data_IF_036968411820
#
_entry.id   IF_036968411820
#
_cell.length_a   1.000
_cell.length_b   1.000
_cell.length_c   1.000
_cell.angle_alpha   90.00
_cell.angle_beta   90.00
_cell.angle_gamma   90.00
#
_symmetry.space_group_name_H-M   'P 1'
#
loop_
_entity.id
_entity.type
_entity.pdbx_description
1 polymer ?
#
# COMPACT_ATOMS: atom_id res chain seq x y z
N UNK A 1 7.71 -43.48 50.57
CA UNK A 1 8.19 -43.35 51.86
C UNK A 1 7.91 -41.87 51.91
N UNK A 2 6.46 -41.42 52.39
CA UNK A 2 6.82 -41.11 54.04
C UNK A 2 7.98 -40.00 54.00
N UNK A 3 7.15 -38.69 54.42
CA UNK A 3 6.41 -38.07 55.46
C UNK A 3 6.38 -36.76 55.44
N UNK A 4 5.39 -35.95 55.56
CA UNK A 4 4.23 -35.70 56.87
C UNK A 4 4.73 -34.49 57.51
N UNK A 5 3.41 -33.57 57.19
CA UNK A 5 3.35 -33.01 58.73
C UNK A 5 3.34 -31.53 58.70
N UNK A 6 2.15 -30.91 59.08
CA UNK A 6 1.30 -29.96 59.59
C UNK A 6 2.26 -28.97 60.44
N UNK A 7 1.87 -27.75 60.05
CA UNK A 7 1.92 -27.01 61.84
C UNK A 7 0.73 -26.22 61.38
N UNK A 8 0.23 -26.17 62.41
CA UNK A 8 -1.37 -25.49 62.23
C UNK A 8 -1.00 -24.08 63.99
N UNK A 9 -2.04 -23.09 63.04
CA UNK A 9 -2.78 -22.22 64.04
C UNK A 9 -1.76 -21.22 65.28
N UNK A 10 -1.47 -20.37 65.01
CA UNK A 10 -2.48 -19.68 66.26
C UNK A 10 -2.54 -17.86 66.11
N UNK A 11 -3.44 -17.50 66.08
CA UNK A 11 -4.39 -16.39 66.46
C UNK A 11 -3.70 -14.98 67.31
N UNK A 12 -4.44 -13.99 66.55
CA UNK A 12 -4.05 -12.56 67.01
C UNK A 12 -4.86 -11.68 66.12
N UNK A 13 -6.25 -11.67 66.99
CA UNK A 13 -7.06 -10.32 66.73
C UNK A 13 -6.31 -9.08 67.29
N UNK A 14 -6.54 -7.87 66.91
CA UNK A 14 -7.19 -6.76 67.41
C UNK A 14 -6.92 -5.82 66.91
N UNK A 15 -8.07 -4.96 65.95
CA UNK A 15 -8.02 -3.51 66.17
C UNK A 15 -7.98 -2.59 64.68
N UNK A 16 -9.37 -2.44 63.95
CA UNK A 16 -9.59 -1.38 63.50
C UNK A 16 -8.82 -0.30 63.51
N UNK A 17 -8.54 0.48 62.40
CA UNK A 17 -8.37 1.92 62.03
C UNK A 17 -8.98 2.41 60.74
N UNK A 18 -9.53 3.03 60.46
CA UNK A 18 -10.38 3.79 59.54
C UNK A 18 -9.11 4.55 59.11
N UNK A 19 -8.34 4.53 57.45
CA UNK A 19 -8.19 5.44 57.01
C UNK A 19 -8.49 5.69 55.21
N UNK A 20 -9.32 6.32 55.16
CA UNK A 20 -10.29 6.64 53.85
C UNK A 20 -9.05 7.27 52.71
N UNK A 21 -8.15 6.47 52.04
CA UNK A 21 -7.65 7.42 51.16
C UNK A 21 -7.71 6.19 49.94
N UNK A 22 -8.33 7.51 48.76
CA UNK A 22 -9.05 7.06 47.69
C UNK A 22 -8.20 6.50 46.94
N UNK A 23 -8.08 5.25 46.19
CA UNK A 23 -7.70 4.96 45.27
C UNK A 23 -8.46 5.09 43.95
N UNK A 24 -7.66 5.96 43.63
CA UNK A 24 -7.95 6.48 42.21
C UNK A 24 -7.86 5.84 41.08
N UNK A 25 -8.71 5.11 40.24
CA UNK A 25 -8.75 4.06 39.61
C UNK A 25 -8.11 4.55 38.35
N UNK A 26 -6.96 4.37 37.96
CA UNK A 26 -6.69 5.00 36.60
C UNK A 26 -7.11 3.60 35.67
N UNK A 27 -8.56 3.83 35.13
CA UNK A 27 -8.63 3.59 34.06
C UNK A 27 -7.74 3.70 33.08
N UNK A 28 -6.88 2.74 32.87
CA UNK A 28 -6.20 2.63 31.66
C UNK A 28 -7.15 2.59 30.21
N UNK A 29 -7.46 3.43 29.50
CA UNK A 29 -8.36 3.41 28.01
C UNK A 29 -6.79 2.90 27.60
N UNK A 30 -7.31 1.35 27.05
CA UNK A 30 -6.48 1.49 25.95
C UNK A 30 -7.45 1.66 24.64
N UNK A 31 -6.45 2.69 23.77
CA UNK A 31 -7.42 3.30 23.15
C UNK A 31 -6.63 1.80 21.49
N UNK A 32 -7.81 1.41 21.26
CA UNK A 32 -7.87 0.73 20.36
C UNK A 32 -7.69 1.31 19.46
N UNK A 33 -6.91 1.88 18.61
CA UNK A 33 -6.55 2.35 17.03
C UNK A 33 -7.12 1.32 16.65
N UNK A 34 -8.40 1.14 15.88
CA UNK A 34 -9.05 0.84 15.03
C UNK A 34 -8.80 1.07 13.41
N UNK A 35 -7.65 0.70 13.43
CA UNK A 35 -6.95 0.99 12.14
C UNK A 35 -8.27 0.21 11.05
N UNK A 36 -8.73 1.34 10.51
CA UNK A 36 -9.64 0.84 9.35
C UNK A 36 -8.34 0.78 8.06
N UNK A 37 -8.34 0.04 7.97
CA UNK A 37 -7.90 -0.35 6.23
C UNK A 37 -8.66 -1.10 5.71
N UNK A 38 -9.93 -0.41 5.34
CA UNK A 38 -10.57 -0.65 4.01
C UNK A 38 -10.38 -0.20 2.82
N UNK A 39 -9.02 0.03 2.54
CA UNK A 39 -8.48 -0.09 1.18
C UNK A 39 -9.12 -1.09 0.28
N UNK A 40 -9.84 -1.26 -0.65
CA UNK A 40 -9.95 -2.50 -1.70
C UNK A 40 -8.98 -2.65 -2.31
N UNK A 41 -8.53 -3.12 -1.81
CA UNK A 41 -6.97 -4.28 -2.80
C UNK A 41 -7.23 -4.10 -4.37
N UNK A 42 -6.89 -3.58 -5.45
CA UNK A 42 -7.09 -3.76 -6.37
C UNK A 42 -6.28 -4.67 -6.87
N UNK A 43 -6.76 -5.97 -6.18
CA UNK A 43 -6.23 -7.50 -7.18
C UNK A 43 -6.05 -7.46 -8.43
N UNK A 44 -6.67 -6.77 -9.32
CA UNK A 44 -6.35 -7.12 -11.12
C UNK A 44 -5.55 -5.84 -11.33
N UNK A 45 -4.82 -5.35 -10.39
CA UNK A 45 -3.51 -4.49 -10.75
C UNK A 45 -2.62 -5.51 -11.51
N UNK A 46 -1.93 -5.09 -13.01
CA UNK A 46 -1.64 -5.89 -13.42
C UNK A 46 -0.01 -5.42 -13.29
N UNK A 47 1.15 -6.61 -13.07
CA UNK A 47 2.28 -6.49 -12.43
C UNK A 47 2.92 -5.36 -13.55
N UNK A 48 3.61 -4.13 -13.10
CA UNK A 48 4.35 -3.91 -14.14
C UNK A 48 6.14 -3.87 -13.90
N UNK A 49 6.80 -3.25 -14.72
CA UNK A 49 8.36 -3.15 -14.84
C UNK A 49 8.56 -2.66 -13.53
N UNK A 50 9.80 -3.08 -12.95
CA UNK A 50 10.70 -2.73 -11.82
C UNK A 50 9.28 -2.75 -10.62
N UNK A 51 8.56 -3.71 -10.56
CA UNK A 51 7.92 -4.28 -9.36
C UNK A 51 8.64 -4.92 -8.57
N UNK A 52 8.95 -5.50 -7.39
CA UNK A 52 9.01 -6.01 -6.77
C UNK A 52 8.21 -7.11 -6.34
N UNK A 53 8.24 -8.35 -6.42
CA UNK A 53 7.48 -9.70 -6.21
C UNK A 53 8.01 -10.60 -5.33
N UNK A 54 6.98 -11.38 -4.03
CA UNK A 54 7.85 -12.42 -3.71
C UNK A 54 7.05 -13.64 -4.19
N UNK A 55 8.25 -14.36 -4.78
CA UNK A 55 7.33 -15.71 -5.42
C UNK A 55 7.62 -16.96 -4.34
N UNK A 56 6.91 -17.56 -3.94
CA UNK A 56 6.69 -18.95 -3.28
C UNK A 56 6.25 -19.98 -3.76
N UNK A 57 7.78 -21.08 -3.52
CA UNK A 57 7.27 -22.66 -4.21
C UNK A 57 6.80 -23.12 -3.01
N UNK A 58 5.85 -23.89 -2.51
CA UNK A 58 5.66 -24.73 -1.72
C UNK A 58 6.29 -26.16 -1.80
N UNK A 59 6.76 -26.52 -0.92
CA UNK A 59 7.43 -27.85 -0.64
C UNK A 59 8.78 -27.94 -1.59
N UNK A 60 8.90 -26.69 -1.94
CA UNK A 60 11.12 -26.63 -2.56
C UNK A 60 11.53 -25.38 -1.61
N UNK A 61 12.71 -25.84 -1.30
CA UNK A 61 13.42 -24.97 -0.43
C UNK A 61 14.44 -23.96 -1.52
N UNK A 62 14.47 -24.70 -2.72
CA UNK A 62 15.09 -23.36 -3.34
C UNK A 62 14.47 -22.16 -3.90
N UNK A 63 13.61 -22.37 -3.78
CA UNK A 63 12.63 -21.30 -4.48
C UNK A 63 11.39 -21.05 -3.37
N UNK A 64 11.57 -21.51 -2.67
CA UNK A 64 10.62 -20.83 -1.31
C UNK A 64 11.80 -19.98 -0.08
N UNK A 65 12.71 -19.99 -0.57
CA UNK A 65 14.14 -18.93 0.29
C UNK A 65 14.32 -19.76 1.96
N UNK A 66 14.78 -18.72 2.27
CA UNK A 66 15.15 -19.48 3.97
C UNK A 66 13.78 -18.73 4.80
N UNK A 67 13.54 -20.08 5.64
CA UNK A 67 12.53 -20.20 5.93
C UNK A 67 10.82 -20.09 5.41
N UNK A 68 10.81 -20.46 4.59
CA UNK A 68 9.52 -19.94 3.62
C UNK A 68 8.88 -18.58 3.07
N UNK A 69 9.43 -17.77 3.39
CA UNK A 69 9.57 -16.51 3.10
C UNK A 69 9.04 -16.07 1.94
N UNK A 70 9.70 -17.00 0.55
CA UNK A 70 9.28 -16.66 -0.74
C UNK A 70 10.42 -16.06 -1.09
N UNK A 71 10.78 -15.83 -2.28
CA UNK A 71 12.09 -15.62 -2.68
C UNK A 71 11.46 -13.95 -3.28
N UNK A 72 12.29 -13.05 -3.27
CA UNK A 72 12.35 -11.31 -3.43
C UNK A 72 12.69 -11.52 -5.42
N UNK A 73 11.90 -10.79 -5.67
CA UNK A 73 12.54 -11.26 -7.15
C UNK A 73 11.89 -9.80 -8.02
N UNK A 74 12.93 -8.94 -8.33
CA UNK A 74 12.85 -7.69 -9.39
C UNK A 74 12.09 -7.90 -10.63
N UNK A 75 11.04 -7.22 -10.82
CA UNK A 75 10.71 -7.71 -12.12
C UNK A 75 11.99 -6.48 -13.41
N UNK A 76 12.35 -7.28 -14.21
CA UNK A 76 13.43 -6.15 -14.99
C UNK A 76 12.75 -5.02 -15.84
N UNK A 77 13.52 -4.38 -16.52
CA UNK A 77 13.02 -3.20 -17.34
C UNK A 77 12.28 -4.09 -18.65
N UNK A 78 12.77 -5.00 -19.00
CA UNK A 78 11.74 -5.73 -19.99
C UNK A 78 10.90 -6.70 -19.74
N UNK A 79 10.34 -6.56 -18.52
CA UNK A 79 9.05 -6.92 -17.85
C UNK A 79 9.03 -8.55 -17.30
N UNK A 80 10.31 -9.31 -17.34
CA UNK A 80 10.76 -10.29 -16.95
C UNK A 80 11.71 -10.44 -15.37
N UNK A 81 10.85 -11.93 -14.95
CA UNK A 81 11.56 -12.36 -13.92
C UNK A 81 12.29 -13.54 -14.09
N UNK A 82 13.64 -13.10 -13.36
CA UNK A 82 14.73 -14.49 -13.50
C UNK A 82 14.47 -15.47 -12.21
N UNK A 83 13.89 -16.46 -12.59
CA UNK A 83 13.91 -17.63 -11.44
C UNK A 83 14.92 -18.65 -11.68
N UNK A 84 15.56 -18.59 -10.33
CA UNK A 84 16.83 -19.99 -10.63
C UNK A 84 16.13 -21.34 -11.09
N UNK A 85 17.17 -22.42 -11.91
CA UNK A 85 16.66 -23.17 -12.42
C UNK A 85 15.75 -22.66 -13.95
N UNK A 86 14.70 -22.11 -13.96
CA UNK A 86 13.64 -21.44 -14.93
C UNK A 86 13.95 -20.55 -15.77
N UNK A 87 14.95 -19.74 -15.86
CA UNK A 87 15.52 -18.76 -16.88
C UNK A 87 14.83 -17.94 -16.07
N UNK A 88 14.57 -17.11 -17.51
CA UNK A 88 13.65 -15.81 -17.23
C UNK A 88 11.96 -15.80 -17.64
N UNK A 89 11.43 -15.39 -17.24
CA UNK A 89 9.54 -15.61 -17.65
C UNK A 89 8.81 -14.51 -17.52
N UNK A 90 8.29 -13.60 -18.44
CA UNK A 90 7.66 -12.60 -19.01
C UNK A 90 6.08 -12.53 -17.65
N UNK A 91 6.55 -11.52 -16.65
CA UNK A 91 4.99 -11.01 -15.71
C UNK A 91 4.43 -10.19 -16.07
N UNK A 92 5.19 -8.87 -16.49
CA UNK A 92 4.55 -7.80 -17.27
C UNK A 92 3.63 -7.95 -17.25
N UNK A 93 2.40 -7.30 -17.34
CA UNK A 93 1.03 -6.73 -18.00
C UNK A 93 -0.23 -7.93 -17.72
N UNK A 94 0.60 -8.85 -16.90
CA UNK A 94 -0.12 -9.97 -16.06
C UNK A 94 -0.66 -9.95 -14.66
N UNK A 95 -1.94 -10.15 -14.26
CA UNK A 95 -1.96 -9.92 -12.60
C UNK A 95 -1.45 -10.98 -11.46
N UNK A 96 -1.24 -10.71 -10.78
CA UNK A 96 -0.38 -11.84 -9.93
C UNK A 96 -0.72 -13.26 -10.08
N UNK A 97 -2.10 -13.64 -10.31
CA UNK A 97 -3.14 -14.47 -10.35
C UNK A 97 -2.89 -15.41 -11.68
N UNK A 98 -2.64 -14.47 -12.63
CA UNK A 98 -2.17 -15.16 -14.14
C UNK A 98 -0.27 -15.53 -14.19
N UNK A 99 0.31 -14.52 -13.29
CA UNK A 99 1.69 -14.74 -13.39
C UNK A 99 1.65 -16.62 -11.97
N UNK A 100 0.84 -16.44 -11.37
CA UNK A 100 1.47 -17.68 -10.42
C UNK A 100 0.78 -18.77 -11.43
N UNK A 101 0.06 -18.35 -12.62
CA UNK A 101 -0.37 -19.89 -13.12
C UNK A 101 1.03 -19.98 -14.31
N UNK A 102 1.36 -18.58 -14.75
CA UNK A 102 2.62 -18.80 -15.90
C UNK A 102 3.72 -20.01 -15.07
N UNK A 103 4.08 -18.81 -13.73
CA UNK A 103 4.88 -19.72 -13.18
C UNK A 103 4.75 -21.08 -12.89
N UNK A 104 3.74 -21.81 -12.36
CA UNK A 104 3.44 -23.00 -12.07
C UNK A 104 3.22 -23.91 -13.54
N UNK A 105 2.96 -23.42 -14.74
CA UNK A 105 2.97 -23.88 -15.52
C UNK A 105 4.22 -24.36 -16.30
N UNK A 106 5.39 -23.23 -16.05
CA UNK A 106 6.90 -23.55 -16.55
C UNK A 106 7.49 -24.55 -15.34
N UNK A 107 7.50 -24.13 -14.11
CA UNK A 107 7.57 -25.62 -13.05
C UNK A 107 6.74 -26.50 -13.44
N UNK A 108 6.18 -27.02 -13.82
CA UNK A 108 5.13 -28.16 -14.19
C UNK A 108 5.93 -28.86 -15.54
N UNK A 109 6.31 -28.64 -16.23
CA UNK A 109 7.09 -28.65 -17.42
C UNK A 109 8.45 -29.34 -17.49
N UNK A 110 9.41 -29.31 -16.37
CA UNK A 110 10.33 -29.47 -16.69
C UNK A 110 10.79 -29.58 -15.01
N UNK A 111 10.33 -29.80 -14.41
CA UNK A 111 11.02 -29.87 -12.32
C UNK A 111 10.23 -30.03 -11.94
N UNK A 112 8.74 -29.80 -11.20
CA UNK A 112 8.04 -30.48 -10.68
C UNK A 112 6.34 -30.89 -10.91
N UNK A 113 6.36 -31.89 -10.20
CA UNK A 113 5.45 -32.57 -10.79
C UNK A 113 3.88 -32.10 -10.17
N UNK A 114 3.61 -31.48 -9.23
CA UNK A 114 2.48 -30.35 -9.09
C UNK A 114 2.70 -29.45 -8.10
N UNK A 115 3.58 -27.98 -8.61
CA UNK A 115 4.00 -26.90 -7.62
C UNK A 115 2.92 -25.96 -7.27
N UNK A 116 2.81 -25.94 -6.30
CA UNK A 116 1.99 -25.05 -5.57
C UNK A 116 2.87 -23.40 -5.45
N UNK A 117 2.00 -22.83 -6.21
CA UNK A 117 2.72 -21.37 -6.30
C UNK A 117 1.77 -20.05 -5.67
N UNK A 118 2.74 -19.24 -5.13
CA UNK A 118 1.77 -18.12 -4.55
C UNK A 118 3.16 -16.80 -5.14
N UNK A 119 2.54 -15.73 -5.89
CA UNK A 119 3.26 -14.80 -6.06
C UNK A 119 2.32 -13.08 -5.64
N UNK A 120 2.96 -12.75 -5.01
CA UNK A 120 2.61 -11.32 -3.91
C UNK A 120 3.45 -10.57 -4.60
N UNK A 121 2.89 -9.21 -4.62
CA UNK A 121 3.40 -7.93 -5.24
C UNK A 121 3.60 -7.47 -3.82
N UNK A 122 5.41 -7.12 -3.14
CA UNK A 122 5.69 -7.09 -2.26
C UNK A 122 5.85 -5.38 -1.93
N UNK A 123 6.30 -4.93 -3.17
CA UNK A 123 6.20 -3.37 -3.16
C UNK A 123 6.19 -2.98 -4.86
N UNK A 124 5.48 -2.11 -5.26
CA UNK A 124 4.81 -1.45 -6.47
C UNK A 124 6.41 -0.42 -6.57
N UNK A 125 6.21 -0.35 -7.89
CA UNK A 125 6.87 0.65 -8.20
C UNK A 125 6.16 2.41 -7.91
N UNK A 126 6.94 2.99 -7.61
CA UNK A 126 6.82 4.49 -7.22
C UNK A 126 6.48 5.14 -8.53
N UNK A 127 5.25 5.75 -8.87
CA UNK A 127 5.25 6.38 -9.96
C UNK A 127 4.90 7.97 -9.29
N UNK A 128 5.04 9.02 -9.91
CA UNK A 128 5.03 10.04 -9.44
C UNK A 128 3.70 11.25 -10.76
N UNK A 129 3.65 12.55 -10.20
CA UNK A 129 2.91 13.47 -10.91
C UNK A 129 3.51 14.73 -10.46
N UNK A 130 4.30 15.47 -11.30
CA UNK A 130 4.67 17.08 -10.77
C UNK A 130 3.52 17.37 -10.57
N UNK A 131 2.96 18.85 -9.27
CA UNK A 131 2.29 19.92 -9.25
C UNK A 131 3.26 21.12 -9.23
N UNK A 132 2.83 22.48 -9.85
CA UNK A 132 3.33 23.24 -10.41
C UNK A 132 2.64 24.54 -10.32
N UNK A 133 2.93 25.49 -10.00
CA UNK A 133 2.30 26.83 -9.89
C UNK A 133 1.86 26.81 -8.64
N UNK A 134 0.38 27.65 -8.57
CA UNK A 134 -0.56 28.65 -7.17
C UNK A 134 -1.44 27.28 -6.12
N UNK A 135 0.11 26.33 -6.00
CA UNK A 135 -0.81 25.10 -4.74
C UNK A 135 0.37 25.80 -3.64
N UNK A 136 -0.06 25.00 -2.54
CA UNK A 136 0.33 25.19 -1.58
C UNK A 136 2.16 24.98 -1.14
N UNK A 137 2.48 23.44 -1.94
CA UNK A 137 3.71 22.80 -1.51
C UNK A 137 4.22 22.44 -3.11
N UNK A 138 4.51 23.13 -4.02
CA UNK A 138 4.51 22.71 -5.28
C UNK A 138 5.71 21.85 -5.54
N UNK A 139 5.45 20.22 -6.04
CA UNK A 139 6.68 19.23 -6.44
C UNK A 139 6.19 18.27 -6.80
N UNK A 140 6.55 17.10 -6.44
CA UNK A 140 6.55 15.63 -6.92
C UNK A 140 5.51 15.54 -5.89
N UNK A 141 4.40 14.47 -6.29
CA UNK A 141 3.35 13.63 -5.67
C UNK A 141 3.46 12.62 -5.60
N UNK A 142 3.77 11.49 -4.85
CA UNK A 142 3.46 9.99 -5.82
C UNK A 142 2.19 9.49 -5.68
N UNK A 143 2.23 8.80 -6.12
CA UNK A 143 1.18 8.34 -7.18
C UNK A 143 0.85 7.01 -6.02
N UNK A 144 -0.32 6.60 -5.28
CA UNK A 144 -0.39 5.26 -4.83
C UNK A 144 -0.23 4.32 -5.76
N UNK A 145 0.11 3.38 -5.64
CA UNK A 145 -0.61 1.66 -6.32
C UNK A 145 -1.64 1.48 -6.34
N UNK A 146 -2.36 1.56 -5.16
CA UNK A 146 -3.46 1.02 -4.37
C UNK A 146 -4.32 1.80 -4.58
N UNK A 147 -4.45 2.93 -4.94
CA UNK A 147 -5.66 3.68 -4.93
C UNK A 147 -5.72 4.71 -6.25
N UNK A 148 -6.50 4.93 -7.14
CA UNK A 148 -6.23 5.90 -8.17
C UNK A 148 -6.28 7.33 -7.73
N UNK A 149 -5.44 8.54 -7.74
CA UNK A 149 -5.73 9.89 -7.74
C UNK A 149 -6.54 10.41 -8.77
N UNK A 150 -7.12 11.44 -8.48
CA UNK A 150 -7.75 12.68 -9.85
C UNK A 150 -6.73 13.47 -9.29
N UNK A 151 -7.00 14.46 -10.30
CA UNK A 151 -6.57 16.19 -10.14
C UNK A 151 -6.34 16.58 -9.15
N UNK A 152 -8.09 16.87 -8.55
CA UNK A 152 -8.38 17.54 -7.52
C UNK A 152 -7.79 16.72 -5.75
N UNK A 153 -7.61 15.47 -5.73
CA UNK A 153 -6.85 14.64 -5.23
C UNK A 153 -5.31 15.33 -4.97
N UNK A 154 -4.40 14.90 -6.10
CA UNK A 154 -3.57 15.68 -6.54
C UNK A 154 -2.90 16.71 -5.95
N UNK A 155 -3.86 18.00 -6.08
CA UNK A 155 -3.93 19.55 -5.47
C UNK A 155 -3.67 19.56 -4.20
N UNK A 156 -4.89 18.71 -3.44
CA UNK A 156 -5.09 18.58 -2.44
C UNK A 156 -3.44 17.84 -1.28
N UNK A 157 -3.24 16.70 -1.87
CA UNK A 157 -1.88 16.74 -1.95
C UNK A 157 -0.77 17.54 -1.46
N UNK A 158 -1.16 18.51 -2.75
CA UNK A 158 0.21 19.98 -2.65
C UNK A 158 -0.34 20.96 -1.88
N UNK A 159 -1.12 20.49 -0.49
CA UNK A 159 -1.92 21.82 0.13
C UNK A 159 -2.39 22.45 -0.59
N UNK A 160 -2.89 22.07 -1.64
CA UNK A 160 -4.15 22.99 -2.25
C UNK A 160 -4.34 24.21 -2.87
N UNK A 161 -5.03 24.79 -2.88
CA UNK A 161 -5.02 26.02 -3.83
C UNK A 161 -4.36 27.13 -3.01
N UNK A 162 -3.62 27.98 -3.30
CA UNK A 162 -3.22 28.89 -2.72
C UNK A 162 -4.55 30.31 -3.08
N UNK A 163 -4.62 31.23 -2.04
CA UNK A 163 -5.22 32.65 -2.21
C UNK A 163 -4.88 32.77 -3.66
N UNK A 164 -4.07 32.61 -4.56
CA UNK A 164 -3.68 33.64 -5.72
C UNK A 164 -4.09 32.19 -6.93
N UNK A 165 -4.37 31.42 -6.73
CA UNK A 165 -4.54 30.41 -7.28
C UNK A 165 -5.95 30.42 -8.41
N UNK A 166 -5.64 30.71 -10.06
CA UNK A 166 -6.50 30.93 -10.56
C UNK A 166 -7.54 29.48 -10.56
N UNK A 167 -8.28 29.68 -10.33
CA UNK A 167 -9.33 27.98 -10.19
C UNK A 167 -9.59 27.73 -11.73
N UNK A 168 -10.04 28.23 -12.27
CA UNK A 168 -11.04 28.52 -13.91
C UNK A 168 -9.35 28.13 -14.81
N UNK A 169 -8.64 28.21 -14.36
CA UNK A 169 -7.40 27.33 -15.50
C UNK A 169 -6.32 26.37 -14.64
N UNK A 170 -6.28 25.04 -14.34
CA UNK A 170 -6.06 23.91 -14.39
C UNK A 170 -5.55 23.03 -15.32
N UNK A 171 -4.26 23.20 -15.66
CA UNK A 171 -3.67 22.48 -17.32
C UNK A 171 -3.00 21.06 -16.72
N UNK A 172 -3.45 20.41 -17.02
CA UNK A 172 -3.07 18.85 -17.24
C UNK A 172 -2.30 18.37 -18.53
N UNK A 173 -0.75 18.51 -18.16
CA UNK A 173 0.17 17.78 -19.07
C UNK A 173 0.11 16.26 -19.15
N UNK A 174 0.03 15.20 -20.07
CA UNK A 174 0.33 13.95 -20.70
C UNK A 174 0.74 13.89 -21.57
N UNK A 175 1.86 12.96 -21.57
CA UNK A 175 2.43 13.00 -23.06
C UNK A 175 2.47 14.07 -24.27
N UNK A 176 2.81 15.22 -23.57
CA UNK A 176 3.06 15.85 -24.19
C UNK A 176 1.90 16.75 -24.42
N UNK A 177 0.26 16.47 -24.54
CA UNK A 177 -0.58 17.32 -24.84
C UNK A 177 -1.45 17.97 -23.34
N UNK A 178 -1.66 19.23 -23.46
CA UNK A 178 -2.02 19.90 -22.30
C UNK A 178 -3.62 20.01 -22.58
N UNK A 179 -4.33 19.88 -21.60
CA UNK A 179 -5.51 20.10 -21.59
C UNK A 179 -5.93 20.85 -20.25
N UNK A 180 -7.04 21.42 -20.69
CA UNK A 180 -7.61 22.56 -19.48
C UNK A 180 -8.52 22.59 -18.73
N UNK A 181 -8.43 22.40 -17.63
CA UNK A 181 -10.01 22.04 -16.63
C UNK A 181 -10.15 23.40 -15.93
N UNK A 182 -11.38 23.44 -15.57
CA UNK A 182 -11.93 23.72 -14.11
C UNK A 182 -12.64 23.49 -13.42
N UNK A 183 -12.23 24.35 -12.23
CA UNK A 183 -12.28 23.48 -10.57
C UNK A 183 -13.57 23.02 -10.76
N UNK A 184 -14.22 24.30 -11.12
CA UNK A 184 -16.51 23.74 -10.85
C UNK A 184 -16.53 22.24 -11.53
N UNK A 185 -16.17 22.31 -12.96
CA UNK A 185 -16.56 21.24 -13.83
C UNK A 185 -16.09 20.32 -12.88
N UNK A 186 -14.77 19.92 -12.61
CA UNK A 186 -13.90 18.95 -11.67
C UNK A 186 -14.42 18.27 -10.45
N UNK A 187 -15.22 19.67 -9.83
CA UNK A 187 -16.22 19.70 -8.69
C UNK A 187 -17.51 18.37 -9.16
N UNK A 188 -18.34 18.87 -10.16
CA UNK A 188 -19.37 18.87 -10.45
C UNK A 188 -19.40 17.27 -10.72
N UNK A 189 -18.18 16.13 -11.02
CA UNK A 189 -17.45 15.05 -12.26
C UNK A 189 -18.33 13.91 -10.41
N UNK A 190 -19.05 14.63 -9.90
CA UNK A 190 -19.90 12.68 -9.55
C UNK A 190 -19.16 11.43 -9.51
N UNK A 191 -19.36 11.18 -11.01
CA UNK A 191 -19.26 9.94 -11.92
C UNK A 191 -17.99 9.39 -11.64
N UNK A 192 -18.01 8.22 -10.89
CA UNK A 192 -16.49 7.90 -10.88
C UNK A 192 -15.68 7.51 -12.23
N UNK A 193 -16.82 7.48 -13.62
CA UNK A 193 -15.94 6.88 -14.99
C UNK A 193 -15.90 8.49 -15.51
N UNK A 194 -16.02 9.27 -15.03
CA UNK A 194 -16.10 10.75 -15.71
C UNK A 194 -14.53 10.89 -15.13
N UNK A 195 -14.36 10.90 -14.01
CA UNK A 195 -13.19 11.88 -12.98
C UNK A 195 -11.97 11.31 -13.99
N UNK A 196 -11.11 12.39 -14.30
CA UNK A 196 -9.68 12.51 -14.16
C UNK A 196 -8.54 12.11 -13.95
N UNK A 197 -8.37 10.94 -13.93
CA UNK A 197 -7.48 10.21 -13.20
C UNK A 197 -6.40 10.56 -13.22
N UNK A 198 -4.95 10.43 -12.55
CA UNK A 198 -3.83 10.89 -13.01
C UNK A 198 -3.02 9.86 -13.50
N UNK A 199 -2.02 9.90 -14.20
CA UNK A 199 -1.16 8.71 -14.80
C UNK A 199 0.29 9.19 -14.09
N UNK A 200 1.15 8.28 -13.90
CA UNK A 200 2.65 8.13 -14.09
C UNK A 200 3.02 9.77 -14.63
N UNK A 201 3.80 10.52 -14.30
CA UNK A 201 4.52 11.47 -15.18
C UNK A 201 3.68 12.47 -15.80
N UNK A 202 2.16 12.41 -15.28
CA UNK A 202 1.19 13.88 -15.59
C UNK A 202 2.27 15.34 -14.93
N UNK A 203 2.00 15.95 -15.60
CA UNK A 203 2.23 17.56 -14.99
C UNK A 203 0.74 18.51 -14.50
N UNK A 204 0.70 18.15 -13.92
CA UNK A 204 -0.44 19.46 -12.84
C UNK A 204 0.14 20.88 -12.92
N UNK A 205 -0.47 22.18 -13.75
CA UNK A 205 -0.13 23.41 -13.58
C UNK A 205 -1.34 24.01 -13.00
N UNK A 206 -1.19 24.92 -12.03
CA UNK A 206 -2.27 25.71 -11.54
C UNK A 206 -1.85 27.49 -11.63
N UNK A 207 -2.48 28.18 -12.64
CA UNK A 207 -1.96 29.27 -12.99
C UNK A 207 -2.41 30.61 -12.26
N UNK A 208 -1.42 31.07 -11.85
CA UNK A 208 -2.11 32.68 -10.85
C UNK A 208 -2.98 33.46 -11.57
N UNK A 209 -4.31 33.35 -10.89
CA UNK A 209 -5.70 35.13 -10.96
C UNK A 209 -4.46 35.89 -11.65
N UNK A 210 -4.55 36.74 -12.57
CA UNK A 210 -4.46 38.13 -12.66
C UNK A 210 -5.56 38.88 -12.27
N UNK A 211 -5.37 39.75 -11.32
CA UNK A 211 -6.22 40.69 -11.36
C UNK A 211 -6.93 41.15 -12.21
#
# INVERSE_FOLDING_TARGET
MKNCIKWVQRVGCVVATCVLFGQAAFAQEAATAKTKSGAKVDTDRKIEALDMLTVNVFGEEEFSGTNNSGLELRVSSTGEVTLYLLGSGEVAGKTPAEAERHIRDLLKKDYIIDPHVLVLVKTYRISNVTVMGQVGSPGLIDLPAERRLDILSGIAQAGGFTKLARTSRIDLTREGVTQTYKLEELKRETNQAKRIWLSPDDLIYVHESAF
#
